data_IF_246700105083
#
_entry.id   IF_246700105083
#
_cell.length_a   1.000
_cell.length_b   1.000
_cell.length_c   1.000
_cell.angle_alpha   90.00
_cell.angle_beta   90.00
_cell.angle_gamma   90.00
#
_symmetry.space_group_name_H-M   'P 1'
#
loop_
_entity.id
_entity.type
_entity.pdbx_description
1 polymer ?
#
# COMPACT_ATOMS: atom_id res chain seq x y z
N UNK A 1 -6.22 -13.76 3.93
CA UNK A 1 -6.28 -12.20 4.56
C UNK A 1 -7.20 -12.08 5.17
N UNK A 2 -7.04 -11.70 6.21
CA UNK A 2 -8.04 -10.58 7.34
C UNK A 2 -8.81 -9.76 6.55
N UNK A 3 -9.76 -9.03 7.28
CA UNK A 3 -10.77 -7.95 7.08
C UNK A 3 -9.89 -6.77 6.66
N UNK A 4 -9.19 -6.56 8.00
CA UNK A 4 -8.26 -4.97 8.15
C UNK A 4 -7.24 -5.13 6.90
N UNK A 5 -6.41 -6.01 6.73
CA UNK A 5 -4.89 -6.68 5.55
C UNK A 5 -6.05 -6.26 4.07
N UNK A 6 -6.66 -6.94 3.60
CA UNK A 6 -7.68 -6.05 2.80
C UNK A 6 -7.88 -4.85 2.67
N UNK A 7 -8.88 -4.07 3.34
CA UNK A 7 -8.99 -2.47 3.81
C UNK A 7 -7.71 -1.70 3.28
N UNK A 8 -7.02 -2.37 3.92
CA UNK A 8 -5.21 -1.59 3.52
C UNK A 8 -5.05 -1.20 1.91
N UNK A 9 -5.07 -2.83 1.25
CA UNK A 9 -5.08 -2.56 0.28
C UNK A 9 -5.53 -1.63 -0.95
N UNK A 10 -7.17 -1.85 -0.55
CA UNK A 10 -8.55 -1.36 -1.19
C UNK A 10 -7.68 0.20 -1.00
N UNK A 11 -7.70 0.75 -0.04
CA UNK A 11 -7.80 2.04 0.42
C UNK A 11 -6.66 2.53 -0.10
N UNK A 12 -5.07 1.78 0.13
CA UNK A 12 -3.60 2.29 -0.80
C UNK A 12 -4.00 2.20 -2.72
N UNK A 13 -4.80 1.38 -3.02
CA UNK A 13 -4.83 1.28 -4.35
C UNK A 13 -5.94 2.48 -4.89
N UNK A 14 -6.95 3.04 -4.12
CA UNK A 14 -7.82 3.91 -4.14
C UNK A 14 -6.46 5.13 -4.46
N UNK A 15 -6.11 5.32 -3.41
CA UNK A 15 -5.45 6.43 -3.27
C UNK A 15 -4.29 6.80 -4.35
N UNK A 16 -3.42 5.81 -4.46
CA UNK A 16 -2.17 5.90 -5.58
C UNK A 16 -3.05 6.21 -6.81
N UNK A 17 -4.20 5.48 -7.30
CA UNK A 17 -4.95 5.54 -8.41
C UNK A 17 -5.36 7.06 -8.96
N UNK A 18 -5.73 7.64 -7.56
CA UNK A 18 -6.44 9.05 -7.62
C UNK A 18 -4.69 9.97 -7.35
N UNK A 19 -3.40 9.47 -6.92
CA UNK A 19 -2.28 9.71 -6.86
C UNK A 19 -2.04 10.47 -8.72
N UNK A 20 -1.96 9.26 -9.43
CA UNK A 20 -1.30 8.90 -10.66
C UNK A 20 -2.68 9.97 -11.62
N UNK A 21 -3.80 9.63 -11.50
CA UNK A 21 -5.06 10.78 -11.99
C UNK A 21 -4.58 12.03 -11.90
N UNK A 22 -4.00 12.37 -10.75
CA UNK A 22 -3.93 13.67 -10.26
C UNK A 22 -2.32 14.60 -10.61
N UNK A 23 -1.40 13.18 -11.32
CA UNK A 23 -0.15 13.93 -11.80
C UNK A 23 0.50 13.99 -10.46
N UNK A 24 0.74 13.26 -8.91
CA UNK A 24 1.57 13.14 -8.47
C UNK A 24 2.58 12.96 -8.81
N UNK A 25 3.66 13.04 -8.39
CA UNK A 25 4.98 12.84 -8.10
C UNK A 25 5.42 11.15 -7.55
N UNK A 26 6.80 11.50 -7.92
CA UNK A 26 7.23 10.00 -7.35
C UNK A 26 7.47 10.49 -5.41
N UNK A 27 7.79 11.20 -5.09
CA UNK A 27 7.33 11.91 -3.43
C UNK A 27 6.46 11.66 -3.04
N UNK A 28 5.48 12.17 -3.84
CA UNK A 28 4.00 12.33 -3.56
C UNK A 28 3.27 10.97 -3.44
N UNK A 29 3.71 9.86 -4.20
CA UNK A 29 3.09 8.42 -4.71
C UNK A 29 3.89 7.81 -3.35
N UNK A 30 5.12 8.33 -2.60
CA UNK A 30 6.13 7.48 -1.79
C UNK A 30 5.43 7.09 -0.25
N UNK A 31 4.27 8.69 -0.29
CA UNK A 31 4.16 9.07 0.68
C UNK A 31 2.90 8.27 1.24
N UNK A 32 1.88 8.07 0.14
CA UNK A 32 0.72 6.89 -0.12
C UNK A 32 1.32 5.61 0.48
N UNK A 33 2.41 5.00 -0.38
CA UNK A 33 3.03 3.78 0.15
C UNK A 33 3.47 3.97 1.32
N UNK A 34 4.01 4.73 1.90
CA UNK A 34 4.53 4.57 3.34
C UNK A 34 3.48 4.76 4.59
N UNK A 35 2.57 5.57 4.18
CA UNK A 35 0.95 5.36 5.08
C UNK A 35 0.81 4.03 5.31
N UNK A 36 0.75 2.89 4.09
CA UNK A 36 -0.24 1.69 4.02
C UNK A 36 0.93 1.12 4.62
N UNK A 37 2.27 1.04 5.00
CA UNK A 37 3.03 0.36 5.45
C UNK A 37 3.22 0.37 7.05
N UNK A 38 3.30 2.08 7.44
CA UNK A 38 2.65 2.09 8.63
C UNK A 38 1.38 1.75 9.07
N UNK A 39 0.31 1.70 8.61
CA UNK A 39 -0.82 0.99 8.87
C UNK A 39 -0.88 -0.45 8.86
N UNK A 40 0.12 -1.35 7.97
CA UNK A 40 0.53 -2.57 7.68
C UNK A 40 1.63 -2.93 9.43
N UNK A 41 1.79 -2.07 9.78
CA UNK A 41 2.46 -2.06 10.79
C UNK A 41 2.00 -2.04 12.36
N UNK A 42 0.88 -1.29 12.12
CA UNK A 42 0.25 -1.22 13.19
C UNK A 42 -1.13 -2.77 13.84
N UNK A 43 -1.32 -3.23 12.03
CA UNK A 43 -2.03 -4.33 12.24
C UNK A 43 -1.33 -5.42 13.11
N UNK A 44 0.19 -5.30 12.31
CA UNK A 44 1.14 -6.39 13.37
C UNK A 44 1.27 -6.43 14.45
N UNK A 45 1.26 -5.49 15.29
CA UNK A 45 1.11 -4.71 16.21
C UNK A 45 0.85 -5.06 17.78
N UNK A 46 -1.19 -5.26 16.92
CA UNK A 46 -1.92 -5.31 17.15
C UNK A 46 -1.96 -6.27 17.98
N UNK A 47 -3.59 -6.36 18.47
CA UNK A 47 -3.86 -7.57 20.04
C UNK A 47 -4.23 -8.84 19.01
N UNK A 48 -4.73 -8.95 18.02
CA UNK A 48 -5.12 -10.06 16.78
C UNK A 48 -4.25 -9.96 15.77
N UNK A 49 -3.08 -10.02 15.68
CA UNK A 49 -1.82 -9.72 14.94
C UNK A 49 -2.22 -11.21 13.65
N UNK A 50 -1.87 -10.88 12.68
CA UNK A 50 -2.18 -11.84 11.67
C UNK A 50 -1.23 -12.51 11.44
N UNK A 51 -0.11 -13.41 10.75
CA UNK A 51 0.44 -14.32 10.40
C UNK A 51 1.42 -13.04 9.53
N UNK A 52 2.95 -13.34 9.87
CA UNK A 52 3.57 -12.75 8.91
C UNK A 52 3.98 -13.18 7.71
N UNK A 53 3.73 -13.99 7.30
CA UNK A 53 3.19 -14.63 5.68
C UNK A 53 2.35 -13.40 5.15
N UNK A 54 1.19 -13.23 5.63
CA UNK A 54 -0.49 -12.46 5.45
C UNK A 54 0.16 -10.87 5.33
N UNK A 55 1.05 -10.99 6.25
CA UNK A 55 1.81 -9.42 6.31
C UNK A 55 2.82 -9.53 5.10
N UNK A 56 3.84 -10.05 4.59
CA UNK A 56 4.23 -10.35 3.58
C UNK A 56 3.99 -10.09 2.30
N UNK A 57 2.63 -10.65 2.19
CA UNK A 57 1.91 -10.70 0.82
C UNK A 57 1.58 -9.41 0.56
N UNK A 58 0.55 -9.32 1.62
CA UNK A 58 0.39 -7.49 1.38
C UNK A 58 1.43 -6.51 1.21
N UNK A 59 2.18 -6.54 1.97
CA UNK A 59 3.58 -5.75 1.86
C UNK A 59 4.37 -5.82 0.19
N UNK A 60 4.06 -7.20 -0.26
CA UNK A 60 4.75 -7.77 -1.57
C UNK A 60 3.55 -6.76 -2.47
N UNK A 61 2.32 -7.00 -2.37
CA UNK A 61 1.42 -6.32 -3.49
C UNK A 61 0.87 -4.73 -3.54
N UNK A 62 1.41 -4.25 -2.13
CA UNK A 62 1.62 -2.59 -2.16
C UNK A 62 2.73 -2.00 -3.08
N UNK A 63 3.79 -3.09 -2.78
CA UNK A 63 5.36 -3.02 -3.60
C UNK A 63 4.99 -2.99 -5.02
N UNK A 64 4.05 -4.11 -5.51
CA UNK A 64 4.32 -4.31 -7.01
C UNK A 64 3.31 -3.41 -7.48
N UNK A 65 2.50 -2.96 -6.51
CA UNK A 65 1.71 -1.77 -6.95
C UNK A 65 2.14 -0.32 -7.30
N UNK A 66 2.76 -0.26 -6.15
CA UNK A 66 3.46 1.24 -5.87
C UNK A 66 4.53 1.18 -7.70
N UNK A 67 5.32 0.06 -7.44
CA UNK A 67 6.30 0.40 -9.13
C UNK A 67 5.46 0.47 -10.16
N UNK A 68 4.47 0.13 -10.45
CA UNK A 68 3.90 -0.01 -11.14
C UNK A 68 3.27 1.44 -11.80
N UNK A 69 2.73 2.21 -10.78
CA UNK A 69 2.47 3.08 -10.39
C UNK A 69 3.54 4.52 -11.08
N UNK A 70 4.95 4.08 -10.58
CA UNK A 70 5.68 5.09 -10.66
C UNK A 70 6.03 4.44 -12.31
N UNK A 71 5.97 3.38 -13.05
CA UNK A 71 6.21 3.31 -14.28
C UNK A 71 4.88 4.09 -15.25
N UNK A 72 4.00 4.30 -14.76
CA UNK A 72 2.45 5.27 -15.52
C UNK A 72 3.14 6.49 -15.83
N UNK A 73 3.48 7.15 -14.82
CA UNK A 73 3.98 8.32 -14.57
C UNK A 73 5.11 8.87 -15.19
N UNK A 74 6.23 7.71 -15.52
CA UNK A 74 7.23 8.20 -16.18
C UNK A 74 7.04 8.24 -17.69
N UNK A 75 6.11 7.79 -18.45
CA UNK A 75 5.62 7.78 -19.43
C UNK A 75 4.93 8.93 -20.13
#
# INVERSE_FOLDING_TARGET
MTDELKTIVLEFEAALLNGVRNGADEAELSKIRDRAFDQLRDVKEGPAAPSLESIFDVAGEIGIKFEMALEAIKS
#
